data_IF_831012103070
#
_entry.id   IF_831012103070
#
_cell.length_a   1.000
_cell.length_b   1.000
_cell.length_c   1.000
_cell.angle_alpha   90.00
_cell.angle_beta   90.00
_cell.angle_gamma   90.00
#
_symmetry.space_group_name_H-M   'P 1'
#
loop_
_entity.id
_entity.type
_entity.pdbx_description
1 polymer ?
#
# COMPACT_ATOMS: atom_id res chain seq x y z
N UNK A 1 -8.99 1.86 -28.76
CA UNK A 1 -8.56 3.54 -28.10
C UNK A 1 -10.31 3.52 -28.06
N UNK A 2 -10.73 4.15 -26.74
CA UNK A 2 -11.64 4.81 -26.53
C UNK A 2 -12.12 6.06 -26.67
N UNK A 3 -13.28 6.19 -28.03
CA UNK A 3 -13.72 7.46 -27.99
C UNK A 3 -14.78 8.04 -26.91
N UNK A 4 -14.70 9.08 -26.62
CA UNK A 4 -15.86 9.47 -25.01
C UNK A 4 -16.44 10.89 -25.76
N UNK A 5 -17.80 10.57 -25.72
CA UNK A 5 -18.64 11.76 -25.98
C UNK A 5 -19.28 11.94 -25.00
N UNK A 6 -19.83 13.01 -24.46
CA UNK A 6 -20.27 14.20 -24.00
C UNK A 6 -21.69 14.65 -23.81
N UNK A 7 -23.25 14.69 -22.98
CA UNK A 7 -24.61 15.06 -23.56
C UNK A 7 -24.78 15.23 -22.11
N UNK A 8 -25.75 16.49 -22.46
CA UNK A 8 -26.27 17.01 -21.78
C UNK A 8 -27.36 17.01 -20.37
N UNK A 9 -28.01 15.85 -20.95
CA UNK A 9 -29.34 15.50 -20.63
C UNK A 9 -29.14 13.63 -21.08
N UNK A 10 -29.84 13.07 -19.97
CA UNK A 10 -30.31 11.30 -20.09
C UNK A 10 -30.80 10.90 -21.24
N UNK A 11 -31.60 11.53 -22.09
CA UNK A 11 -32.59 10.71 -23.16
C UNK A 11 -31.53 10.74 -24.22
N UNK A 12 -30.96 11.73 -24.49
CA UNK A 12 -29.55 11.63 -25.54
C UNK A 12 -28.57 10.88 -25.46
N UNK A 13 -28.51 10.76 -24.16
CA UNK A 13 -27.22 9.04 -23.64
C UNK A 13 -27.70 8.48 -23.76
N UNK A 14 -28.85 8.13 -23.73
CA UNK A 14 -29.46 6.53 -23.70
C UNK A 14 -29.78 6.62 -25.26
N UNK A 15 -30.49 7.49 -25.97
CA UNK A 15 -30.39 7.26 -27.84
C UNK A 15 -29.13 6.95 -28.46
N UNK A 16 -27.99 7.99 -27.42
CA UNK A 16 -26.51 7.59 -27.92
C UNK A 16 -26.31 5.93 -28.04
N UNK A 17 -26.55 5.90 -27.02
CA UNK A 17 -25.71 4.20 -26.51
C UNK A 17 -26.90 3.11 -27.80
N UNK A 18 -28.12 3.24 -27.41
CA UNK A 18 -28.85 2.60 -28.29
C UNK A 18 -28.48 2.46 -29.82
N UNK A 19 -28.19 3.55 -30.28
CA UNK A 19 -27.83 3.68 -31.84
C UNK A 19 -26.61 2.77 -31.84
N UNK A 20 -25.96 2.38 -31.03
CA UNK A 20 -24.39 1.74 -31.21
C UNK A 20 -24.69 -0.14 -31.45
N UNK A 21 -24.91 -0.30 -31.93
CA UNK A 21 -24.80 -1.78 -32.16
C UNK A 21 -24.06 -2.53 -32.20
N UNK A 22 -22.65 -1.70 -33.25
CA UNK A 22 -21.40 -1.73 -33.20
C UNK A 22 -20.18 -1.77 -32.31
N UNK A 23 -20.74 -1.65 -30.96
CA UNK A 23 -19.83 -1.34 -30.16
C UNK A 23 -20.18 -1.06 -29.14
N UNK A 24 -19.30 -1.34 -27.69
CA UNK A 24 -19.61 -1.38 -26.58
C UNK A 24 -19.60 0.25 -25.83
N UNK A 25 -21.08 0.95 -25.41
CA UNK A 25 -21.35 2.15 -25.08
C UNK A 25 -21.24 1.95 -23.22
N UNK A 26 -20.45 2.76 -22.75
CA UNK A 26 -20.60 2.22 -21.40
C UNK A 26 -21.00 3.39 -20.50
N UNK A 27 -21.85 4.14 -19.93
CA UNK A 27 -21.92 5.54 -19.46
C UNK A 27 -21.33 5.93 -18.11
N UNK A 28 -20.66 6.76 -17.85
CA UNK A 28 -20.01 7.25 -16.69
C UNK A 28 -19.65 8.29 -15.95
N UNK A 29 -19.85 9.02 -14.93
CA UNK A 29 -20.00 9.67 -14.25
C UNK A 29 -18.56 10.94 -15.08
N UNK A 30 -19.77 12.41 -15.17
CA UNK A 30 -19.31 13.38 -15.79
C UNK A 30 -18.15 14.21 -15.00
N UNK A 31 -17.50 15.60 -15.46
CA UNK A 31 -16.83 16.46 -14.36
C UNK A 31 -18.06 17.51 -14.16
N UNK A 32 -19.24 16.88 -14.57
CA UNK A 32 -20.16 18.13 -14.14
C UNK A 32 -21.50 17.90 -13.92
N UNK A 33 -22.10 18.25 -12.94
CA UNK A 33 -23.73 17.92 -12.19
C UNK A 33 -24.42 18.12 -13.38
N UNK A 34 -25.23 16.66 -13.86
CA UNK A 34 -26.41 17.13 -15.15
C UNK A 34 -25.51 16.79 -16.48
N UNK A 35 -24.27 16.41 -16.82
CA UNK A 35 -23.94 15.98 -17.52
C UNK A 35 -23.16 14.43 -17.78
N UNK A 36 -23.27 13.70 -19.26
CA UNK A 36 -23.54 12.25 -18.98
C UNK A 36 -22.19 11.92 -19.72
N UNK A 37 -21.32 11.32 -19.81
CA UNK A 37 -19.94 10.95 -20.36
C UNK A 37 -20.03 9.06 -21.30
N UNK A 38 -20.59 9.05 -22.06
CA UNK A 38 -20.50 8.15 -22.98
C UNK A 38 -19.32 7.47 -23.49
N UNK A 39 -17.91 6.38 -23.04
CA UNK A 39 -17.41 5.88 -23.23
C UNK A 39 -17.49 5.10 -24.61
N UNK A 40 -17.17 4.46 -25.96
CA UNK A 40 -17.59 4.09 -26.38
C UNK A 40 -16.15 3.37 -27.31
N UNK A 41 -16.17 2.06 -27.08
CA UNK A 41 -14.88 0.85 -27.56
C UNK A 41 -15.60 -0.18 -28.54
N UNK A 42 -14.95 -0.57 -28.99
CA UNK A 42 -14.78 -2.07 -29.52
C UNK A 42 -16.26 -2.97 -29.40
N UNK A 43 -16.63 -3.53 -29.86
CA UNK A 43 -18.14 -4.94 -29.65
C UNK A 43 -17.25 -5.21 -28.13
N UNK A 44 -17.75 -6.35 -27.46
CA UNK A 44 -17.58 -7.18 -26.75
C UNK A 44 -16.91 -8.09 -28.09
N UNK A 45 -16.16 -8.94 -27.89
CA UNK A 45 -15.79 -10.56 -28.09
C UNK A 45 -16.54 -11.30 -27.89
N UNK A 46 -17.00 -11.94 -28.75
CA UNK A 46 -17.81 -13.30 -28.42
C UNK A 46 -16.60 -14.30 -27.48
N UNK A 47 -17.63 -14.72 -26.06
CA UNK A 47 -16.21 -15.28 -25.10
C UNK A 47 -16.09 -16.62 -25.71
N UNK A 48 -16.89 -17.15 -26.69
CA UNK A 48 -16.32 -18.63 -27.62
C UNK A 48 -15.23 -18.03 -28.41
N UNK A 49 -15.15 -16.92 -28.54
CA UNK A 49 -14.12 -16.77 -30.14
C UNK A 49 -12.84 -16.28 -29.11
N UNK A 50 -12.78 -16.33 -28.01
CA UNK A 50 -11.44 -15.44 -26.79
C UNK A 50 -10.84 -17.27 -26.67
N UNK A 51 -9.79 -16.96 -26.05
CA UNK A 51 -8.85 -17.92 -25.61
C UNK A 51 -9.16 -17.92 -23.94
N UNK A 52 -8.37 -19.28 -23.07
CA UNK A 52 -8.55 -18.95 -21.67
C UNK A 52 -7.77 -17.92 -21.26
N UNK A 53 -6.56 -17.70 -21.62
CA UNK A 53 -6.21 -16.80 -21.44
C UNK A 53 -6.40 -15.16 -21.33
N UNK A 54 -7.50 -15.04 -22.77
CA UNK A 54 -8.15 -13.59 -22.71
C UNK A 54 -9.71 -13.17 -21.39
N UNK A 55 -10.36 -14.46 -21.51
CA UNK A 55 -11.24 -14.63 -20.75
C UNK A 55 -10.98 -14.48 -19.19
N UNK A 56 -9.42 -14.99 -18.62
CA UNK A 56 -9.19 -14.66 -17.65
C UNK A 56 -8.07 -13.54 -17.34
N UNK A 57 -8.02 -12.66 -17.86
CA UNK A 57 -7.17 -11.44 -17.94
C UNK A 57 -7.55 -10.68 -17.08
N UNK A 58 -8.89 -10.14 -17.11
CA UNK A 58 -9.16 -9.83 -15.57
C UNK A 58 -8.97 -9.67 -14.60
N UNK A 59 -9.77 -11.19 -14.04
CA UNK A 59 -9.24 -11.91 -13.00
C UNK A 59 -8.08 -12.16 -12.37
N UNK A 60 -6.66 -12.41 -13.51
CA UNK A 60 -5.17 -12.24 -13.18
C UNK A 60 -4.43 -10.94 -13.34
N UNK A 61 -5.16 -10.38 -13.53
CA UNK A 61 -4.50 -8.50 -13.24
C UNK A 61 -5.13 -8.14 -12.28
N UNK A 62 -6.47 -8.58 -11.20
CA UNK A 62 -7.01 -8.40 -10.21
C UNK A 62 -5.50 -9.40 -9.11
N UNK A 63 -5.77 -10.54 -9.65
CA UNK A 63 -4.81 -11.27 -8.65
C UNK A 63 -3.34 -10.50 -8.44
N UNK A 64 -2.82 -10.26 -9.43
CA UNK A 64 -1.31 -9.73 -9.51
C UNK A 64 -1.03 -8.32 -9.00
N UNK A 65 -2.54 -7.21 -9.07
CA UNK A 65 -2.28 -6.29 -8.22
C UNK A 65 -2.61 -6.46 -6.42
N UNK A 66 -2.88 -7.83 -6.35
CA UNK A 66 -3.48 -8.12 -5.37
C UNK A 66 -2.05 -8.72 -4.31
N UNK A 67 -1.26 -9.35 -5.36
CA UNK A 67 0.12 -9.84 -4.94
C UNK A 67 0.98 -8.94 -4.99
N UNK A 68 1.08 -8.02 -5.85
CA UNK A 68 1.95 -6.52 -5.55
C UNK A 68 1.66 -5.90 -4.16
N UNK A 69 0.35 -5.94 -3.60
CA UNK A 69 0.36 -5.29 -2.75
C UNK A 69 0.87 -5.47 -1.57
N UNK A 70 0.38 -7.03 -1.41
CA UNK A 70 0.54 -7.79 -0.42
C UNK A 70 2.38 -8.07 -0.29
N UNK A 71 2.90 -8.20 -1.29
CA UNK A 71 4.49 -8.29 -1.02
C UNK A 71 5.16 -6.45 -0.73
N UNK A 72 4.03 -5.36 -1.45
CA UNK A 72 4.84 -4.11 -0.37
C UNK A 72 4.30 -4.14 0.64
N UNK A 73 3.38 -4.64 1.14
CA UNK A 73 3.07 -4.75 2.52
C UNK A 73 4.07 -5.63 3.98
N UNK A 74 4.59 -6.60 3.20
CA UNK A 74 5.71 -7.50 3.28
C UNK A 74 7.10 -6.99 3.82
N UNK A 75 7.17 -6.17 2.39
CA UNK A 75 8.78 -5.63 2.48
C UNK A 75 8.49 -4.57 3.44
N UNK A 76 7.31 -3.39 4.04
CA UNK A 76 7.34 -2.66 4.37
C UNK A 76 7.54 -2.95 6.05
N UNK A 77 6.86 -4.18 6.42
CA UNK A 77 7.22 -4.58 7.58
C UNK A 77 8.32 -4.98 7.91
N UNK A 78 8.92 -5.97 6.91
CA UNK A 78 10.06 -6.42 7.40
C UNK A 78 11.28 -5.29 7.43
N UNK A 79 10.86 -3.81 6.98
CA UNK A 79 11.27 -2.63 7.19
C UNK A 79 11.29 -2.22 8.61
N UNK A 80 10.01 -1.84 8.72
CA UNK A 80 9.72 -1.56 10.01
C UNK A 80 10.31 -2.51 11.74
N UNK A 81 10.44 -3.92 11.12
CA UNK A 81 10.67 -4.92 12.02
C UNK A 81 12.30 -4.47 12.27
N UNK A 82 13.17 -4.88 10.94
CA UNK A 82 14.87 -4.30 11.03
C UNK A 82 15.09 -2.82 11.32
N UNK A 83 14.29 -1.72 11.22
CA UNK A 83 14.55 -0.44 12.09
C UNK A 83 14.20 -0.55 13.88
N UNK A 84 13.06 -1.42 14.19
CA UNK A 84 12.94 -1.68 15.34
C UNK A 84 14.19 -2.47 16.12
N UNK A 85 14.67 -3.19 15.51
CA UNK A 85 15.58 -4.22 16.32
C UNK A 85 16.76 -3.55 16.20
N UNK A 86 16.95 -2.12 15.30
CA UNK A 86 18.32 -1.49 15.21
C UNK A 86 18.20 -0.69 16.69
N UNK A 87 16.93 0.16 16.52
CA UNK A 87 16.68 1.24 17.64
C UNK A 87 16.58 0.14 19.21
N UNK A 88 16.59 -1.05 19.31
CA UNK A 88 16.25 -1.70 20.79
C UNK A 88 17.70 -2.02 20.65
N UNK A 89 18.91 -1.99 19.86
CA UNK A 89 20.54 -2.29 19.97
C UNK A 89 20.82 -0.95 20.48
N UNK A 90 20.85 0.03 19.49
CA UNK A 90 21.31 1.44 20.19
C UNK A 90 20.55 1.58 21.52
N UNK A 91 19.41 1.78 21.60
CA UNK A 91 19.34 1.83 23.05
C UNK A 91 19.62 1.08 24.04
N UNK A 92 19.85 -0.27 23.75
CA UNK A 92 20.77 -0.91 24.78
C UNK A 92 22.69 -0.74 24.94
N UNK A 93 23.36 -0.37 23.72
CA UNK A 93 23.79 0.54 23.68
C UNK A 93 24.63 1.54 24.59
N UNK A 94 23.49 2.29 24.24
CA UNK A 94 23.61 3.80 25.29
C UNK A 94 23.09 3.34 27.00
N UNK A 95 22.90 2.02 27.18
CA UNK A 95 22.56 1.73 28.76
C UNK A 95 21.26 1.92 29.13
N UNK A 96 20.03 2.03 27.64
CA UNK A 96 18.85 3.17 28.51
C UNK A 96 17.90 1.17 28.91
N UNK A 97 17.01 1.58 29.76
CA UNK A 97 16.62 0.26 29.91
C UNK A 97 14.58 0.46 30.06
N UNK A 98 13.38 -0.22 30.61
CA UNK A 98 12.30 -0.19 30.58
C UNK A 98 11.67 0.59 29.79
N UNK A 99 11.20 1.58 30.22
CA UNK A 99 10.26 2.71 29.27
C UNK A 99 11.23 3.86 28.72
N UNK A 100 12.28 3.85 28.93
CA UNK A 100 13.61 4.76 28.81
C UNK A 100 13.83 4.14 27.44
N UNK A 101 14.37 2.69 27.26
CA UNK A 101 14.37 2.25 26.01
C UNK A 101 13.20 1.97 25.16
N UNK A 102 12.03 2.19 25.31
CA UNK A 102 10.82 2.18 24.66
C UNK A 102 11.10 3.55 24.08
N UNK A 103 10.88 4.49 24.86
CA UNK A 103 10.77 5.97 24.09
C UNK A 103 11.93 6.04 23.26
N UNK A 104 12.98 5.55 23.32
CA UNK A 104 14.46 6.14 22.43
C UNK A 104 13.75 5.52 21.32
N UNK A 105 13.60 3.84 21.58
CA UNK A 105 13.09 3.03 20.44
C UNK A 105 11.64 3.99 19.30
N UNK A 106 11.19 4.29 19.94
CA UNK A 106 9.48 4.48 18.85
C UNK A 106 10.18 6.03 18.95
N UNK A 107 10.67 6.81 19.11
CA UNK A 107 11.63 7.88 18.51
C UNK A 107 12.59 8.12 17.82
N UNK A 108 13.20 6.79 17.60
CA UNK A 108 14.53 6.64 16.44
C UNK A 108 13.03 6.22 15.12
N UNK A 109 12.33 5.19 15.26
CA UNK A 109 11.27 4.90 14.28
C UNK A 109 10.76 5.55 13.98
N UNK A 110 9.98 6.81 14.01
CA UNK A 110 9.71 7.75 14.08
C UNK A 110 8.84 7.38 14.51
N UNK A 111 7.55 7.24 15.39
CA UNK A 111 6.08 7.07 16.00
C UNK A 111 6.16 8.24 16.29
N UNK A 112 4.96 9.03 15.48
CA UNK A 112 4.49 10.38 15.95
C UNK A 112 4.04 10.76 17.70
N UNK A 113 4.65 11.77 17.79
CA UNK A 113 5.13 11.97 19.57
C UNK A 113 3.41 11.86 19.98
N UNK A 114 2.29 12.56 19.68
CA UNK A 114 1.12 11.61 20.34
C UNK A 114 0.84 10.58 20.36
N UNK A 115 1.40 9.23 20.11
CA UNK A 115 1.07 8.21 19.92
C UNK A 115 1.94 7.61 21.00
N UNK A 116 3.27 7.72 20.84
CA UNK A 116 4.48 7.62 21.74
C UNK A 116 4.40 7.99 23.06
N UNK A 117 3.59 8.99 22.76
CA UNK A 117 3.25 10.16 24.52
C UNK A 117 4.52 10.48 25.50
N UNK A 118 5.23 10.78 24.65
CA UNK A 118 6.45 10.94 25.12
C UNK A 118 6.77 11.89 26.78
N UNK A 119 5.96 13.17 26.71
CA UNK A 119 5.67 13.72 27.94
C UNK A 119 4.96 13.32 28.91
N UNK A 120 4.19 12.59 29.18
CA UNK A 120 3.02 11.55 29.91
C UNK A 120 4.26 10.97 30.85
N UNK A 121 5.19 10.61 30.22
CA UNK A 121 6.11 9.47 30.78
C UNK A 121 7.39 10.74 31.74
N UNK A 122 7.39 12.20 31.06
CA UNK A 122 8.80 12.81 31.31
C UNK A 122 9.92 12.43 30.63
N UNK A 123 9.56 11.31 29.53
CA UNK A 123 10.51 11.19 28.56
C UNK A 123 10.58 11.61 27.21
N UNK A 124 10.45 13.07 27.10
CA UNK A 124 10.47 13.64 25.88
C UNK A 124 11.85 14.03 25.03
N UNK A 125 13.21 14.28 26.40
CA UNK A 125 14.63 14.05 25.91
C UNK A 125 15.21 12.50 25.19
N UNK A 126 15.04 11.83 25.97
CA UNK A 126 14.93 10.58 25.33
C UNK A 126 14.42 10.11 24.09
N UNK A 127 13.13 10.52 23.41
CA UNK A 127 12.48 9.87 22.66
C UNK A 127 12.99 11.15 21.44
N UNK A 128 13.42 11.72 21.84
CA UNK A 128 14.34 13.53 20.49
C UNK A 128 15.62 12.99 20.43
N UNK A 129 16.59 11.87 20.99
CA UNK A 129 17.54 11.04 21.38
C UNK A 129 17.64 10.79 20.57
N UNK A 130 16.72 9.11 20.30
CA UNK A 130 16.28 8.78 19.79
C UNK A 130 15.72 8.83 17.79
N UNK A 131 15.21 9.95 17.50
CA UNK A 131 15.11 10.83 16.63
C UNK A 131 16.53 11.04 15.78
N UNK A 132 17.08 11.57 16.46
CA UNK A 132 18.13 12.26 16.37
C UNK A 132 19.38 11.15 15.97
N UNK A 133 19.77 10.07 16.61
CA UNK A 133 20.09 8.62 16.58
C UNK A 133 19.76 8.13 15.21
N UNK A 134 18.57 8.17 14.61
CA UNK A 134 18.86 7.59 13.48
C UNK A 134 19.10 8.28 12.29
N UNK A 135 19.60 9.44 12.25
CA UNK A 135 20.39 10.36 11.31
C UNK A 135 22.08 10.19 12.01
N UNK A 136 22.43 9.32 12.21
CA UNK A 136 23.47 8.96 12.81
C UNK A 136 24.16 8.19 11.46
N UNK A 137 25.80 8.73 11.33
CA UNK A 137 26.30 7.86 10.12
C UNK A 137 26.53 6.34 10.52
N UNK A 138 26.04 5.27 9.25
CA UNK A 138 25.84 3.88 9.42
C UNK A 138 24.75 3.08 9.31
N UNK A 139 23.87 4.28 10.13
CA UNK A 139 22.52 3.67 11.42
C UNK A 139 21.65 3.49 9.76
N UNK A 140 21.47 3.72 8.62
CA UNK A 140 21.08 3.43 7.46
C UNK A 140 21.47 1.94 7.22
N UNK A 141 22.46 1.85 7.01
CA UNK A 141 23.31 0.45 6.47
C UNK A 141 22.90 -0.31 7.80
N UNK A 142 23.32 -0.30 8.90
CA UNK A 142 22.69 -1.44 10.22
C UNK A 142 21.54 -1.33 10.13
N UNK A 143 20.50 -0.67 9.70
CA UNK A 143 19.01 -1.26 9.38
C UNK A 143 19.11 -2.03 7.68
N UNK A 144 19.43 -1.97 7.22
CA UNK A 144 19.48 -2.56 6.09
C UNK A 144 20.17 -3.82 5.89
N UNK A 145 21.30 -3.99 6.82
CA UNK A 145 21.56 -5.11 7.35
C UNK A 145 20.40 -5.97 8.15
N UNK A 146 19.79 -5.41 8.75
CA UNK A 146 18.83 -6.09 9.86
C UNK A 146 17.62 -6.56 9.13
N UNK A 147 17.01 -5.59 8.16
CA UNK A 147 16.40 -6.07 7.30
C UNK A 147 16.40 -7.58 6.43
N UNK A 148 17.63 -6.79 5.91
CA UNK A 148 18.21 -8.50 5.05
C UNK A 148 18.33 -9.86 5.77
N UNK A 149 18.73 -9.65 7.10
CA UNK A 149 18.57 -10.75 8.01
C UNK A 149 17.27 -11.36 8.65
N UNK A 150 16.51 -10.13 8.77
CA UNK A 150 14.87 -10.63 8.92
C UNK A 150 14.48 -11.44 7.82
N UNK A 151 14.64 -10.78 6.31
CA UNK A 151 14.03 -11.56 5.14
C UNK A 151 14.50 -13.21 5.07
N UNK A 152 15.43 -13.07 6.05
CA UNK A 152 16.25 -14.92 5.83
C UNK A 152 14.66 -15.61 6.73
N UNK A 153 14.71 -14.62 8.16
CA UNK A 153 13.98 -15.86 9.38
C UNK A 153 12.66 -15.82 9.14
N UNK A 154 12.10 -14.48 8.47
CA UNK A 154 10.54 -14.43 8.53
C UNK A 154 10.15 -14.14 6.85
N UNK A 155 9.94 -15.30 6.60
CA UNK A 155 9.20 -15.31 4.82
C UNK A 155 8.00 -14.60 4.02
N UNK A 156 7.63 -14.04 2.98
CA UNK A 156 6.72 -14.18 2.64
C UNK A 156 5.74 -14.99 2.46
N UNK A 157 6.05 -16.14 2.59
CA UNK A 157 4.98 -17.24 3.19
C UNK A 157 4.11 -16.79 4.83
N UNK A 158 5.07 -17.17 4.99
CA UNK A 158 4.71 -17.15 6.37
C UNK A 158 4.14 -15.74 6.68
N UNK A 159 4.39 -14.66 6.56
CA UNK A 159 3.51 -13.35 6.33
C UNK A 159 2.34 -13.22 6.12
N UNK A 160 1.86 -13.89 4.82
CA UNK A 160 0.75 -14.21 4.29
C UNK A 160 0.34 -15.12 5.44
N UNK A 161 0.60 -16.08 5.90
CA UNK A 161 -0.13 -16.61 6.94
C UNK A 161 -0.59 -15.91 8.02
N UNK A 162 0.16 -14.56 8.51
CA UNK A 162 -0.67 -14.00 9.57
C UNK A 162 -1.89 -13.03 8.91
N UNK A 163 -1.97 -12.80 8.13
CA UNK A 163 -2.99 -12.05 7.13
C UNK A 163 -3.98 -12.67 6.63
N UNK A 164 -4.22 -14.08 6.44
CA UNK A 164 -5.28 -14.77 5.67
C UNK A 164 -5.58 -16.03 6.87
N UNK A 165 -5.30 -16.56 7.47
CA UNK A 165 -5.84 -17.17 8.56
C UNK A 165 -6.49 -16.92 9.57
N UNK A 166 -7.92 -17.30 9.62
CA UNK A 166 -9.24 -17.36 9.93
C UNK A 166 -8.89 -17.41 11.40
N UNK A 167 -9.16 -16.30 12.36
CA UNK A 167 -9.10 -16.86 14.02
C UNK A 167 -10.07 -17.54 13.98
#
# INVERSE_FOLDING_TARGET
>A
MREIHTFDNADETDAFCESRDDATAVISNSPRPGQYSVSVGPAPRDPRDMTLAELFEGVNREYRKREERCRARYETALHEAGVWRVAQAVAQELGLQGREAYQFSAGFCGVPARAADPRAEGLEPVFRQGRKARSEKGVAERCRAAEANLRSTFTYTEFLATQFVPA
#
